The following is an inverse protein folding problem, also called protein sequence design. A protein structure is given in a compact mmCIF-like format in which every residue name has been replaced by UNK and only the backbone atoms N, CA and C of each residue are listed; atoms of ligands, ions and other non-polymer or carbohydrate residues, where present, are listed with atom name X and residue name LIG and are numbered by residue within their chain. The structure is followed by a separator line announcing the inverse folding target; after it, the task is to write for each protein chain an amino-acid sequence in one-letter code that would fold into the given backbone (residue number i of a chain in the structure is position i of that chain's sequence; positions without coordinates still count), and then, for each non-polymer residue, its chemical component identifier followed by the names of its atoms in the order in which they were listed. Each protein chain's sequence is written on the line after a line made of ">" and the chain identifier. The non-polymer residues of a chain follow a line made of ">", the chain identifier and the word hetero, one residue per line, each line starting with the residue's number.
data_IF_398263870871
#
_entry.id   IF_398263870871
#
_cell.length_a   1.000
_cell.length_b   1.000
_cell.length_c   1.000
_cell.angle_alpha   90.00
_cell.angle_beta   90.00
_cell.angle_gamma   90.00
#
_symmetry.space_group_name_H-M   'P 1'
#
loop_
_entity.id
_entity.type
_entity.pdbx_description
1 polymer ?
#
# COMPACT_ATOMS: atom_id res chain seq x y z
N UNK A 1 -14.34 15.81 -12.83
CA UNK A 1 -13.06 16.09 -13.59
C UNK A 1 -12.07 14.87 -14.53
N UNK A 2 -12.12 13.59 -13.65
CA UNK A 2 -11.49 12.61 -14.10
C UNK A 2 -11.09 12.69 -16.03
N UNK A 3 -11.81 13.39 -16.78
CA UNK A 3 -11.50 13.39 -18.05
C UNK A 3 -10.00 14.47 -18.48
N UNK A 4 -9.74 15.84 -17.33
CA UNK A 4 -8.54 16.61 -16.88
C UNK A 4 -7.68 16.18 -16.19
N UNK A 5 -7.56 14.98 -16.19
CA UNK A 5 -6.76 14.10 -15.19
C UNK A 5 -5.77 13.22 -15.67
N UNK A 6 -5.09 12.52 -15.11
CA UNK A 6 -4.61 10.85 -15.84
C UNK A 6 -3.45 11.13 -17.40
N UNK A 7 -3.02 11.91 -17.16
CA UNK A 7 -2.24 12.23 -18.43
C UNK A 7 -1.06 11.35 -18.27
N UNK A 8 -0.18 10.83 -19.08
CA UNK A 8 0.75 10.48 -19.64
C UNK A 8 2.09 11.47 -18.90
N UNK A 9 2.98 11.42 -18.19
CA UNK A 9 3.86 12.44 -18.30
C UNK A 9 4.76 12.25 -19.17
N UNK A 10 5.37 13.38 -19.83
CA UNK A 10 6.05 14.03 -20.85
C UNK A 10 7.64 14.31 -20.51
N UNK A 11 8.11 14.13 -19.56
CA UNK A 11 9.24 14.48 -18.82
C UNK A 11 9.25 16.02 -18.70
N UNK A 12 8.01 16.79 -18.64
CA UNK A 12 7.80 18.34 -18.42
C UNK A 12 6.41 18.13 -17.44
N UNK A 13 6.50 19.38 -16.59
CA UNK A 13 7.33 19.44 -15.74
C UNK A 13 8.27 18.55 -15.13
N UNK A 14 9.84 18.82 -14.33
CA UNK A 14 10.63 17.89 -14.05
C UNK A 14 9.81 17.54 -12.40
N UNK A 15 9.89 16.55 -12.52
CA UNK A 15 9.82 15.68 -10.99
C UNK A 15 10.39 16.65 -9.71
N UNK A 16 9.93 17.42 -9.09
CA UNK A 16 10.57 18.32 -8.35
C UNK A 16 11.70 17.61 -7.17
N UNK A 17 12.25 18.19 -6.99
CA UNK A 17 13.97 17.81 -5.64
C UNK A 17 13.14 17.25 -4.63
N UNK A 18 13.57 16.22 -4.03
CA UNK A 18 12.56 15.35 -2.44
C UNK A 18 12.95 16.45 -1.65
N UNK A 19 11.82 16.59 -1.47
CA UNK A 19 11.63 17.85 -0.56
C UNK A 19 11.66 17.19 1.53
N UNK A 20 11.30 15.56 1.10
CA UNK A 20 11.32 14.90 2.82
C UNK A 20 12.92 15.10 3.47
N UNK A 21 12.62 15.18 4.49
CA UNK A 21 13.82 15.23 5.46
C UNK A 21 14.97 14.04 5.30
N UNK A 22 16.19 14.18 5.67
CA UNK A 22 17.16 12.82 5.23
C UNK A 22 17.54 12.75 6.86
N UNK A 23 17.64 11.38 7.09
CA UNK A 23 17.82 11.15 8.71
C UNK A 23 18.95 9.86 8.07
N UNK A 24 20.12 9.62 9.08
CA UNK A 24 21.30 8.84 9.24
C UNK A 24 20.51 7.34 10.25
N UNK A 25 20.45 6.78 9.80
CA UNK A 25 19.90 5.51 10.69
C UNK A 25 20.60 4.34 10.83
N UNK A 26 22.02 4.37 10.04
CA UNK A 26 22.92 3.07 9.90
C UNK A 26 23.10 2.81 11.17
N UNK A 27 23.28 3.70 12.15
CA UNK A 27 23.30 2.81 13.84
C UNK A 27 22.27 1.70 14.46
N UNK A 28 21.53 2.48 14.39
CA UNK A 28 20.03 1.88 14.20
C UNK A 28 19.77 0.42 13.54
N UNK A 29 20.46 0.86 12.12
CA UNK A 29 20.16 -0.45 10.87
C UNK A 29 21.10 -1.60 11.76
N UNK A 30 22.24 -0.93 11.97
CA UNK A 30 23.30 -2.36 12.43
C UNK A 30 22.53 -2.90 13.87
N UNK A 31 22.18 -2.16 14.67
CA UNK A 31 20.78 -3.12 15.78
C UNK A 31 20.36 -3.78 15.47
N UNK A 32 19.81 -3.52 14.10
CA UNK A 32 18.69 -4.49 13.89
C UNK A 32 19.17 -6.02 13.30
N UNK A 33 19.86 -5.60 12.52
CA UNK A 33 20.93 -6.57 11.66
C UNK A 33 21.64 -7.44 12.87
N UNK A 34 22.13 -6.60 13.72
CA UNK A 34 22.68 -7.78 15.16
C UNK A 34 21.62 -8.37 15.60
N UNK A 35 20.02 -7.89 15.92
CA UNK A 35 19.03 -8.50 16.96
C UNK A 35 19.32 -10.01 16.04
N UNK A 36 19.25 -10.52 14.96
CA UNK A 36 19.15 -12.01 14.39
C UNK A 36 17.68 -11.27 13.55
N UNK A 37 16.62 -10.39 13.80
CA UNK A 37 15.72 -10.05 12.95
C UNK A 37 15.68 -10.19 11.44
N UNK A 38 15.40 -11.13 10.67
CA UNK A 38 15.38 -11.71 9.58
C UNK A 38 14.74 -10.23 8.80
N UNK A 39 15.17 -9.78 7.73
CA UNK A 39 14.56 -8.60 6.96
C UNK A 39 14.83 -8.92 5.70
N UNK A 40 13.82 -7.94 4.87
CA UNK A 40 13.87 -7.90 3.33
C UNK A 40 14.32 -6.60 2.77
N UNK A 41 14.64 -6.45 1.77
CA UNK A 41 15.06 -5.29 0.85
C UNK A 41 16.39 -4.97 1.17
N UNK A 42 16.93 -3.48 0.89
CA UNK A 42 18.24 -2.95 0.53
C UNK A 42 17.92 -1.38 1.21
N UNK A 43 17.51 -0.90 2.70
CA UNK A 43 17.16 -0.19 2.69
C UNK A 43 18.68 1.44 2.99
N UNK A 44 18.24 2.40 1.97
CA UNK A 44 19.61 3.36 2.13
C UNK A 44 19.61 4.24 3.47
N UNK A 45 19.67 3.17 4.63
CA UNK A 45 19.78 3.45 6.54
C UNK A 45 20.78 5.17 6.46
N UNK A 46 21.10 5.40 5.90
CA UNK A 46 22.26 6.46 5.85
C UNK A 46 21.38 8.02 5.12
N UNK A 47 20.47 7.65 4.78
CA UNK A 47 20.03 8.58 4.11
C UNK A 47 18.59 8.29 3.77
N UNK A 48 17.80 7.38 4.63
CA UNK A 48 16.33 7.63 5.02
C UNK A 48 15.58 8.85 4.92
N UNK A 49 14.16 9.03 4.16
CA UNK A 49 13.80 9.98 3.53
C UNK A 49 12.09 10.00 4.19
N UNK A 50 12.33 9.87 5.76
CA UNK A 50 10.80 9.99 6.14
C UNK A 50 10.41 10.98 7.37
N UNK A 51 9.87 11.78 7.47
CA UNK A 51 9.50 12.36 8.28
C UNK A 51 9.33 11.53 10.11
N UNK A 52 9.86 12.04 11.11
CA UNK A 52 10.34 11.74 12.42
C UNK A 52 9.36 12.36 13.58
N UNK A 53 9.31 13.22 12.95
CA UNK A 53 7.82 14.63 13.53
C UNK A 53 7.12 15.30 13.50
N UNK A 54 6.18 16.02 14.37
CA UNK A 54 5.15 16.77 13.67
C UNK A 54 5.95 17.99 12.57
N UNK A 55 6.72 18.44 13.27
CA UNK A 55 7.17 19.50 12.25
C UNK A 55 7.69 19.38 11.10
N UNK A 56 8.74 18.29 11.03
CA UNK A 56 8.83 17.61 9.53
C UNK A 56 8.06 17.05 8.47
N UNK A 57 6.84 16.86 8.96
CA UNK A 57 5.70 16.15 8.11
C UNK A 57 5.25 17.14 8.19
N UNK A 58 4.84 18.52 8.67
CA UNK A 58 4.22 19.58 8.05
C UNK A 58 5.22 20.60 7.38
N UNK A 59 6.36 20.34 6.98
CA UNK A 59 7.10 21.05 6.12
C UNK A 59 6.79 20.24 4.92
N UNK A 60 6.68 18.97 5.16
CA UNK A 60 6.67 17.77 3.69
C UNK A 60 4.52 18.23 3.13
N UNK A 61 4.15 18.80 4.22
CA UNK A 61 2.15 18.80 3.61
C UNK A 61 2.79 20.68 3.14
N UNK A 62 3.61 21.33 3.54
CA UNK A 62 3.79 22.66 2.83
C UNK A 62 4.62 22.36 1.56
N UNK A 63 5.79 22.00 1.25
CA UNK A 63 6.44 21.73 0.41
C UNK A 63 5.82 20.42 -1.22
N UNK A 64 4.84 19.72 -0.92
CA UNK A 64 3.61 18.99 -1.30
C UNK A 64 2.52 20.17 -2.33
N UNK A 65 2.11 21.06 -1.07
CA UNK A 65 0.85 22.00 -1.57
C UNK A 65 1.67 23.04 -2.83
N UNK A 66 3.01 23.23 -2.26
CA UNK A 66 3.65 24.36 -3.25
C UNK A 66 4.65 23.77 -4.62
N UNK A 67 4.72 22.68 -4.37
CA UNK A 67 5.52 22.18 -5.81
C UNK A 67 4.98 21.17 -6.31
N UNK A 68 4.08 20.44 -5.57
CA UNK A 68 3.39 18.98 -6.46
C UNK A 68 2.04 19.41 -6.78
N UNK A 69 1.30 19.53 -5.51
CA UNK A 69 -0.10 19.86 -5.94
C UNK A 69 -0.51 20.50 -7.35
N UNK A 70 -0.32 21.37 -7.80
CA UNK A 70 -0.28 21.88 -9.14
C UNK A 70 -0.40 20.92 -10.14
N UNK A 71 0.22 20.20 -9.92
CA UNK A 71 0.65 18.63 -11.56
C UNK A 71 -0.58 17.48 -10.82
N UNK A 72 -0.17 17.48 -9.56
CA UNK A 72 -0.73 15.91 -9.37
C UNK A 72 -1.73 15.43 -10.02
N UNK A 73 -3.05 16.26 -10.27
CA UNK A 73 -4.24 15.66 -10.87
C UNK A 73 -3.75 14.96 -12.40
N UNK A 74 -2.75 15.73 -13.43
CA UNK A 74 -2.31 15.55 -14.34
C UNK A 74 -1.65 14.35 -14.50
N UNK A 75 -0.61 13.87 -13.42
CA UNK A 75 -0.22 12.84 -13.35
C UNK A 75 0.13 11.95 -12.25
N UNK A 76 -1.59 11.98 -11.74
CA UNK A 76 -1.30 10.95 -10.80
C UNK A 76 -1.65 9.50 -10.93
N UNK A 77 -1.76 8.94 -12.09
CA UNK A 77 -2.16 7.84 -12.83
C UNK A 77 -0.32 8.09 -13.68
N UNK A 78 0.36 8.41 -14.25
CA UNK A 78 1.49 8.65 -14.46
C UNK A 78 2.60 7.08 -14.11
N UNK A 79 3.64 6.82 -14.91
CA UNK A 79 4.66 6.28 -14.32
C UNK A 79 5.99 6.87 -15.01
N UNK A 80 7.38 6.34 -14.04
CA UNK A 80 8.60 6.83 -14.84
C UNK A 80 9.56 6.56 -14.61
N UNK A 81 10.71 5.36 -15.05
CA UNK A 81 11.67 4.96 -14.50
C UNK A 81 12.83 6.54 -14.08
N UNK A 82 12.42 7.47 -14.59
CA UNK A 82 13.46 8.55 -14.04
C UNK A 82 12.72 9.51 -13.17
N UNK A 83 11.42 9.27 -12.67
CA UNK A 83 10.30 10.38 -12.32
C UNK A 83 9.94 9.39 -11.19
N UNK A 84 10.18 8.72 -10.28
CA UNK A 84 9.73 7.61 -9.46
C UNK A 84 8.94 7.99 -8.42
N UNK A 85 8.49 9.34 -8.25
CA UNK A 85 7.67 9.93 -7.39
C UNK A 85 6.61 11.01 -7.64
N UNK A 86 7.42 11.21 -9.04
CA UNK A 86 6.18 12.31 -10.03
C UNK A 86 5.86 13.75 -8.63
N UNK A 87 4.20 14.11 -8.81
CA UNK A 87 4.17 14.78 -8.04
C UNK A 87 2.71 13.99 -7.30
N UNK A 88 3.17 13.15 -6.47
CA UNK A 88 2.55 12.36 -5.18
C UNK A 88 3.17 13.02 -3.88
N UNK A 89 1.69 13.19 -2.68
CA UNK A 89 2.38 13.65 -2.12
C UNK A 89 2.88 13.08 -0.93
N UNK A 90 3.25 12.11 -0.47
CA UNK A 90 4.27 10.98 -0.18
C UNK A 90 3.92 11.24 1.49
N UNK A 91 2.49 11.86 1.96
CA UNK A 91 2.17 12.22 3.04
C UNK A 91 1.33 10.87 4.05
N UNK A 92 1.10 10.12 3.81
CA UNK A 92 0.58 8.76 3.91
C UNK A 92 0.95 8.09 5.03
N UNK A 93 2.30 7.81 5.06
CA UNK A 93 3.02 7.66 6.56
C UNK A 93 2.39 8.90 7.82
N UNK A 94 2.84 10.29 7.42
CA UNK A 94 2.59 10.82 8.51
C UNK A 94 1.13 10.72 9.16
N UNK A 95 0.10 11.22 8.12
CA UNK A 95 -1.45 10.61 7.91
C UNK A 95 -1.74 9.40 9.08
N UNK A 96 -1.17 8.26 8.92
CA UNK A 96 -1.30 7.49 9.42
C UNK A 96 -0.51 6.70 10.79
N UNK A 97 0.90 7.25 11.08
CA UNK A 97 0.99 7.42 12.79
C UNK A 97 0.67 8.69 13.30
N UNK A 98 -0.52 9.44 12.35
CA UNK A 98 -1.01 10.81 13.61
C UNK A 98 -0.15 12.49 13.61
N UNK A 99 1.14 11.76 13.15
CA UNK A 99 1.70 12.98 12.53
C UNK A 99 1.31 14.46 11.85
N UNK A 100 0.38 14.35 10.76
CA UNK A 100 -1.27 15.22 10.31
C UNK A 100 -2.19 14.40 11.04
N UNK A 101 -3.15 15.28 10.49
CA UNK A 101 -4.99 15.34 10.52
C UNK A 101 -5.02 15.59 9.11
N UNK A 102 -6.23 14.43 8.85
CA UNK A 102 -6.63 14.45 7.27
C UNK A 102 -7.26 15.97 7.51
N UNK A 103 -8.08 16.62 8.20
CA UNK A 103 -8.40 17.65 7.76
C UNK A 103 -7.38 18.76 7.91
N UNK A 104 -6.57 19.11 8.17
CA UNK A 104 -6.00 20.37 8.33
C UNK A 104 -4.66 20.27 6.64
N UNK A 105 -4.77 18.52 6.28
CA UNK A 105 -4.30 18.42 5.32
C UNK A 105 -5.39 18.97 4.04
N UNK A 106 -6.80 18.93 4.07
CA UNK A 106 -8.04 19.12 3.08
C UNK A 106 -8.11 20.33 3.16
N UNK A 107 -7.93 21.46 4.34
CA UNK A 107 -7.76 22.68 4.31
C UNK A 107 -6.62 23.17 3.82
N UNK A 108 -5.35 22.91 3.87
CA UNK A 108 -4.36 23.53 2.61
C UNK A 108 -4.08 23.16 1.61
N UNK A 109 -4.81 22.53 1.08
CA UNK A 109 -5.38 21.78 -0.37
C UNK A 109 -6.55 22.66 -0.75
N UNK A 110 -7.57 22.97 -0.05
CA UNK A 110 -8.69 23.67 -0.20
C UNK A 110 -7.53 25.58 -0.61
N UNK A 111 -7.27 26.00 0.54
CA UNK A 111 -6.57 26.93 0.48
C UNK A 111 -5.66 27.86 -1.08
N UNK A 112 -4.72 26.85 -0.97
CA UNK A 112 -4.45 26.22 -2.51
C UNK A 112 -5.09 26.87 -3.84
N UNK A 113 -6.45 26.10 -3.91
CA UNK A 113 -7.18 26.23 -4.87
C UNK A 113 -8.02 27.74 -4.69
N UNK A 114 -8.43 28.48 -3.71
CA UNK A 114 -9.20 29.39 -3.27
C UNK A 114 -8.05 30.50 -3.91
N UNK A 115 -6.51 30.65 -3.31
CA UNK A 115 -5.38 31.35 -3.69
C UNK A 115 -5.04 31.38 -5.73
N UNK A 116 -6.02 30.28 -6.37
CA UNK A 116 -5.54 29.98 -7.71
C UNK A 116 -3.94 29.65 -7.37
N UNK A 117 -3.18 29.20 -6.61
CA UNK A 117 -2.23 28.34 -6.48
C UNK A 117 -2.00 26.63 -7.45
N UNK A 118 -3.29 25.96 -7.39
CA UNK A 118 -3.41 24.71 -7.71
C UNK A 118 -4.79 24.95 -8.11
N UNK A 119 -4.75 24.42 -9.84
CA UNK A 119 -6.17 23.98 -10.49
C UNK A 119 -7.08 23.16 -9.80
N UNK A 120 -8.14 23.50 -9.68
CA UNK A 120 -10.04 22.53 -9.25
C UNK A 120 -9.39 21.24 -9.46
N UNK A 121 -9.34 20.95 -10.82
CA UNK A 121 -9.24 19.37 -11.04
C UNK A 121 -8.20 18.79 -10.35
N UNK A 122 -6.96 19.38 -9.85
CA UNK A 122 -5.87 18.87 -9.13
C UNK A 122 -6.19 18.58 -8.09
N UNK A 123 -6.30 19.80 -7.23
CA UNK A 123 -7.30 19.81 -6.00
C UNK A 123 -8.37 18.49 -5.64
N UNK A 124 -9.35 18.73 -6.51
CA UNK A 124 -10.36 17.61 -6.51
C UNK A 124 -9.92 16.57 -6.15
N UNK A 125 -8.86 15.96 -6.95
CA UNK A 125 -8.83 13.99 -7.74
C UNK A 125 -8.01 14.46 -5.96
N UNK A 126 -6.83 15.24 -6.04
CA UNK A 126 -6.35 14.80 -4.18
C UNK A 126 -6.77 15.00 -3.52
N UNK A 127 -7.87 15.25 -3.10
CA UNK A 127 -9.14 15.37 -2.15
C UNK A 127 -10.15 14.25 -2.07
N UNK A 128 -10.14 13.87 -3.01
CA UNK A 128 -10.90 12.79 -3.45
C UNK A 128 -10.24 10.94 -2.75
N UNK A 129 -9.00 11.07 -2.68
CA UNK A 129 -8.11 10.38 -2.22
C UNK A 129 -7.66 10.55 -0.44
N UNK A 130 -8.41 11.46 -0.06
CA UNK A 130 -8.23 11.28 1.75
C UNK A 130 -9.72 11.71 1.93
N UNK A 131 -10.78 12.13 1.59
CA UNK A 131 -12.25 12.51 2.17
C UNK A 131 -13.22 11.01 1.10
N UNK A 132 -12.96 10.59 -0.22
CA UNK A 132 -13.58 9.59 -0.51
C UNK A 132 -12.86 8.10 -0.26
N UNK A 133 -11.64 7.99 -0.98
CA UNK A 133 -10.57 6.92 -0.74
C UNK A 133 -10.31 6.09 0.67
N UNK A 134 -9.67 7.30 1.10
CA UNK A 134 -9.20 6.56 2.62
C UNK A 134 -10.07 6.36 3.88
N UNK A 135 -10.97 7.36 3.92
CA UNK A 135 -12.30 7.13 4.67
C UNK A 135 -13.09 6.31 4.26
N UNK A 136 -13.20 5.46 3.17
CA UNK A 136 -14.23 4.85 2.56
C UNK A 136 -13.52 3.33 2.91
N UNK A 137 -12.22 3.26 2.76
CA UNK A 137 -11.61 2.03 2.76
C UNK A 137 -11.17 2.22 4.47
N UNK A 138 -11.61 3.12 5.51
CA UNK A 138 -11.63 2.87 6.59
C UNK A 138 -12.68 2.11 7.21
N UNK A 139 -14.02 2.55 7.22
CA UNK A 139 -15.40 2.14 6.67
C UNK A 139 -15.32 0.92 6.39
N UNK A 140 -14.58 0.17 5.41
CA UNK A 140 -14.74 -0.74 5.21
C UNK A 140 -14.12 -2.01 5.59
N UNK A 141 -12.88 -1.63 6.40
CA UNK A 141 -12.62 -2.22 7.30
C UNK A 141 -13.29 -2.47 8.25
N UNK A 142 -13.34 -1.38 9.43
CA UNK A 142 -14.20 -1.58 10.45
C UNK A 142 -15.45 -2.83 10.57
N UNK A 143 -16.02 -2.13 9.48
CA UNK A 143 -17.63 -2.91 9.04
C UNK A 143 -17.28 -4.46 8.71
N UNK A 144 -16.28 -4.94 8.40
CA UNK A 144 -16.18 -6.17 7.86
C UNK A 144 -15.05 -6.81 8.71
N UNK A 145 -14.69 -6.74 9.29
CA UNK A 145 -13.30 -7.20 10.17
C UNK A 145 -14.00 -8.39 11.29
N UNK A 146 -13.73 -8.87 12.09
CA UNK A 146 -12.61 -9.78 10.52
C UNK A 146 -12.57 -10.83 10.16
N UNK A 147 -13.70 -11.05 9.69
CA UNK A 147 -13.92 -11.93 8.56
C UNK A 147 -13.75 -11.33 6.82
N UNK A 148 -13.18 -10.35 6.81
CA UNK A 148 -12.66 -9.78 5.70
C UNK A 148 -11.23 -10.36 5.41
N UNK A 149 -10.03 -10.81 5.90
CA UNK A 149 -9.10 -11.01 5.77
C UNK A 149 -8.99 -12.44 5.03
N UNK A 150 -10.32 -13.08 5.57
CA UNK A 150 -9.85 -14.45 4.75
C UNK A 150 -10.60 -14.98 3.57
N UNK A 151 -11.26 -13.31 3.00
CA UNK A 151 -11.62 -13.48 2.02
C UNK A 151 -10.62 -14.11 0.19
N UNK A 152 -11.38 -14.68 -0.41
CA UNK A 152 -10.99 -15.65 -1.41
C UNK A 152 -11.58 -15.56 -3.14
N UNK A 153 -12.99 -14.66 -3.38
CA UNK A 153 -14.15 -14.77 -4.13
C UNK A 153 -13.34 -15.22 -5.79
N UNK A 154 -12.28 -14.91 -5.82
CA UNK A 154 -11.39 -15.75 -7.27
C UNK A 154 -11.15 -16.83 -7.13
N UNK A 155 -10.85 -17.49 -5.83
CA UNK A 155 -9.78 -18.84 -5.69
C UNK A 155 -8.37 -18.81 -5.78
N UNK A 156 -7.97 -17.53 -5.51
CA UNK A 156 -6.37 -17.28 -6.06
C UNK A 156 -5.55 -18.29 -5.11
N UNK A 157 -4.50 -19.53 -5.24
CA UNK A 157 -3.62 -19.45 -4.72
C UNK A 157 -2.55 -19.47 -4.67
N UNK A 158 -1.93 -19.22 -5.83
CA UNK A 158 -0.22 -19.64 -6.29
C UNK A 158 0.58 -18.41 -5.48
N UNK A 159 1.72 -18.90 -5.22
CA UNK A 159 2.31 -18.48 -4.19
C UNK A 159 3.50 -17.51 -5.16
N UNK A 160 3.59 -16.22 -3.86
CA UNK A 160 4.62 -14.90 -4.83
C UNK A 160 5.74 -15.19 -5.40
N UNK A 161 5.96 -15.03 -6.58
CA UNK A 161 7.38 -15.24 -7.12
C UNK A 161 8.44 -15.35 -6.35
N UNK A 162 9.76 -15.72 -6.61
CA UNK A 162 10.96 -15.32 -5.92
C UNK A 162 11.32 -13.34 -5.86
N UNK A 163 11.35 -13.06 -7.32
CA UNK A 163 11.71 -11.95 -7.97
C UNK A 163 10.85 -10.92 -6.74
N UNK A 164 9.86 -11.26 -6.44
CA UNK A 164 9.07 -10.08 -5.34
C UNK A 164 10.04 -9.57 -4.29
N UNK A 165 11.29 -10.68 -3.49
CA UNK A 165 11.75 -10.42 -2.75
C UNK A 165 13.66 -9.78 -3.40
N UNK A 166 13.41 -9.95 -4.90
CA UNK A 166 14.84 -9.21 -5.06
C UNK A 166 14.61 -8.86 -6.41
N UNK A 167 13.86 -8.08 -6.76
CA UNK A 167 13.33 -7.41 -8.26
C UNK A 167 14.08 -8.19 -9.73
N UNK A 168 14.12 -9.50 -9.30
CA UNK A 168 14.63 -10.25 -10.32
C UNK A 168 14.13 -10.49 -11.74
N UNK A 169 13.65 -9.87 -12.62
CA UNK A 169 12.37 -10.10 -13.32
C UNK A 169 13.06 -9.51 -15.24
N UNK A 170 12.13 -10.39 -15.45
CA UNK A 170 12.47 -9.35 -17.07
C UNK A 170 11.33 -8.24 -17.59
N UNK A 171 10.14 -8.63 -16.74
CA UNK A 171 9.07 -7.81 -17.17
C UNK A 171 9.55 -6.08 -15.91
N UNK A 172 9.99 -5.62 -16.99
CA UNK A 172 10.69 -3.70 -16.54
C UNK A 172 10.20 -2.95 -15.57
N UNK A 173 9.05 -3.24 -16.04
CA UNK A 173 7.49 -2.61 -14.43
C UNK A 173 7.64 -2.77 -13.81
N UNK A 174 7.85 -4.32 -13.80
CA UNK A 174 7.51 -4.97 -12.27
C UNK A 174 9.09 -5.02 -11.67
N UNK A 175 10.09 -4.84 -12.26
CA UNK A 175 11.40 -4.92 -11.84
C UNK A 175 11.84 -3.70 -11.50
N UNK A 176 10.92 -2.68 -11.96
CA UNK A 176 11.10 -0.93 -11.50
C UNK A 176 10.86 -1.27 -10.16
N UNK A 177 9.42 -1.33 -10.20
CA UNK A 177 8.27 -1.17 -9.39
C UNK A 177 8.85 -1.87 -7.79
N UNK A 178 9.10 -3.08 -7.99
CA UNK A 178 9.61 -3.97 -7.11
C UNK A 178 11.15 -3.28 -5.96
N UNK A 179 12.08 -3.09 -7.49
CA UNK A 179 13.34 -2.41 -6.51
C UNK A 179 12.64 -0.94 -6.11
N UNK A 180 12.06 -0.20 -6.58
CA UNK A 180 11.79 1.16 -5.54
C UNK A 180 11.41 1.23 -4.30
N UNK A 181 10.68 -0.29 -4.57
CA UNK A 181 9.97 -0.47 -2.89
C UNK A 181 10.69 -1.33 -2.26
N UNK A 182 11.98 -1.99 -2.55
CA UNK A 182 12.76 -2.73 -1.57
C UNK A 182 13.80 -1.69 -1.22
N UNK A 183 13.95 -0.69 -1.80
CA UNK A 183 14.89 0.37 -1.46
C UNK A 183 14.34 1.30 -0.86
N UNK A 184 13.28 2.05 -0.78
CA UNK A 184 12.34 2.78 -0.71
C UNK A 184 11.42 2.96 0.63
N UNK A 185 11.18 2.07 0.58
CA UNK A 185 9.99 1.01 1.20
C UNK A 185 9.22 1.89 0.77
N UNK A 186 8.47 2.31 -0.18
CA UNK A 186 7.50 3.20 -1.03
C UNK A 186 7.50 2.70 -2.70
N UNK A 187 6.37 2.67 -2.98
CA UNK A 187 5.68 2.65 -4.13
C UNK A 187 4.66 3.66 -4.49
N UNK A 188 4.26 4.55 -5.37
CA UNK A 188 3.05 5.14 -5.79
C UNK A 188 2.08 4.16 -5.72
N UNK A 189 0.68 4.49 -5.75
CA UNK A 189 -0.82 3.97 -5.90
C UNK A 189 -1.11 2.79 -7.01
N UNK A 190 -0.30 3.63 -8.24
CA UNK A 190 -0.65 3.36 -9.97
C UNK A 190 0.51 2.02 -10.08
N UNK A 191 2.03 2.33 -9.22
CA UNK A 191 2.97 0.81 -9.27
C UNK A 191 1.91 0.00 -8.35
N UNK A 192 1.62 -0.20 -7.05
CA UNK A 192 0.88 -0.96 -6.13
C UNK A 192 -0.31 -1.82 -6.59
N UNK A 193 -1.08 -0.95 -7.71
CA UNK A 193 -2.50 -1.29 -8.09
C UNK A 193 -2.37 -1.75 -9.83
N UNK A 194 -1.77 -1.11 -10.41
CA UNK A 194 -1.75 -1.43 -11.68
C UNK A 194 -0.44 -2.22 -12.29
N UNK A 195 0.58 -2.40 -11.53
CA UNK A 195 1.66 -2.92 -11.76
C UNK A 195 1.47 -4.44 -11.46
N UNK A 196 2.49 -3.99 -10.17
CA UNK A 196 2.33 -5.38 -9.13
C UNK A 196 0.80 -6.09 -8.78
N UNK A 197 0.03 -5.66 -8.30
CA UNK A 197 -1.23 -5.60 -8.04
C UNK A 197 -1.83 -6.27 -8.96
N UNK A 198 -1.97 -5.71 -10.46
CA UNK A 198 -2.80 -6.27 -11.57
C UNK A 198 -1.85 -7.45 -12.06
N UNK A 199 -0.66 -6.97 -12.07
CA UNK A 199 0.28 -8.99 -12.40
C UNK A 199 -0.45 -10.27 -11.45
N UNK A 200 -0.24 -9.79 -10.46
CA UNK A 200 -0.87 -10.32 -8.87
C UNK A 200 -2.14 -11.08 -9.47
N UNK A 201 -3.30 -10.48 -9.79
CA UNK A 201 -4.72 -10.72 -9.98
C UNK A 201 -4.35 -11.48 -11.07
N UNK A 202 -4.08 -10.79 -12.28
CA UNK A 202 -4.46 -11.96 -13.61
C UNK A 202 -3.24 -12.57 -13.22
N UNK A 203 -2.15 -13.34 -12.78
CA UNK A 203 -1.49 -14.82 -12.47
C UNK A 203 -2.28 -15.74 -11.56
N UNK A 204 -3.38 -15.40 -10.45
CA UNK A 204 -3.88 -15.55 -9.81
C UNK A 204 -2.96 -16.02 -8.28
N UNK A 205 -2.10 -14.88 -8.26
CA UNK A 205 -1.22 -15.38 -6.84
C UNK A 205 -2.51 -14.71 -5.44
N UNK A 206 -1.94 -15.74 -4.69
CA UNK A 206 -2.85 -15.48 -3.48
C UNK A 206 -2.80 -14.00 -2.77
N UNK A 207 -3.87 -13.56 -2.52
CA UNK A 207 -4.24 -12.32 -2.15
C UNK A 207 -3.64 -12.05 -0.43
N UNK A 208 -3.64 -12.85 0.38
CA UNK A 208 -3.29 -12.58 1.21
C UNK A 208 -1.59 -12.73 1.58
N UNK A 209 -1.19 -13.13 0.66
CA UNK A 209 0.40 -13.43 0.35
C UNK A 209 0.74 -11.79 0.06
N UNK A 210 -0.10 -11.32 -0.95
CA UNK A 210 0.12 -9.95 -1.46
C UNK A 210 0.30 -9.05 -0.62
N UNK A 211 -1.11 -9.16 0.49
CA UNK A 211 -1.14 -8.70 1.64
C UNK A 211 0.10 -8.71 2.63
N UNK A 212 0.32 -9.90 3.17
CA UNK A 212 1.57 -9.73 3.79
C UNK A 212 2.96 -9.10 2.78
N UNK A 213 3.16 -9.35 2.27
CA UNK A 213 4.06 -8.31 1.58
C UNK A 213 4.30 -7.16 1.19
N UNK A 214 2.57 -6.52 1.01
CA UNK A 214 2.42 -5.12 0.75
C UNK A 214 2.63 -4.64 2.63
N UNK A 215 2.21 -5.42 3.51
CA UNK A 215 2.13 -4.42 4.96
C UNK A 215 3.56 -5.14 5.21
N UNK A 216 4.82 -5.61 4.95
CA UNK A 216 5.72 -5.88 5.15
C UNK A 216 6.43 -5.19 4.26
N UNK A 217 6.37 -4.46 3.08
CA UNK A 217 7.44 -3.29 2.44
C UNK A 217 6.93 -2.13 2.99
N UNK A 218 5.84 -1.78 2.77
CA UNK A 218 5.71 -0.30 2.48
C UNK A 218 5.45 0.29 4.07
N UNK A 219 6.03 1.24 3.97
CA UNK A 219 6.53 2.54 5.47
C UNK A 219 5.34 2.54 5.60
N UNK A 220 4.11 3.25 4.51
CA UNK A 220 2.64 3.75 5.36
C UNK A 220 1.43 2.27 5.34
N UNK A 221 2.27 1.27 5.05
CA UNK A 221 1.20 -0.26 5.01
C UNK A 221 0.19 -0.05 6.75
N UNK A 222 -0.27 -0.02 7.13
CA UNK A 222 -1.28 -0.37 8.32
C UNK A 222 -2.55 -1.49 7.96
N UNK A 223 -2.72 -1.81 8.53
CA UNK A 223 -3.74 -2.99 7.83
C UNK A 223 -5.30 -2.64 7.87
N UNK A 224 -6.12 -1.40 8.49
CA UNK A 224 -6.71 -1.09 8.44
C UNK A 224 -6.78 -0.11 7.03
N UNK A 225 -5.90 0.43 6.45
CA UNK A 225 -5.70 0.68 5.08
C UNK A 225 -5.50 0.21 3.99
N UNK A 226 -4.46 -0.65 4.24
CA UNK A 226 -3.64 -1.63 3.34
C UNK A 226 -4.26 -3.24 2.89
N UNK A 227 -4.91 -3.77 3.95
CA UNK A 227 -6.10 -4.66 3.59
C UNK A 227 -7.10 -4.50 2.84
N UNK A 228 -7.73 -3.35 2.82
CA UNK A 228 -8.71 -3.40 2.01
C UNK A 228 -8.52 -2.99 0.78
N UNK A 229 -7.69 -2.22 0.53
CA UNK A 229 -7.05 -1.95 -0.66
C UNK A 229 -6.23 -2.96 -1.36
N UNK A 230 -5.84 -3.64 -0.59
CA UNK A 230 -4.79 -5.15 -1.54
C UNK A 230 -5.92 -6.27 -1.69
N UNK A 231 -7.15 -6.75 -1.34
CA UNK A 231 -7.81 -7.89 -1.07
C UNK A 231 -9.09 -7.15 -2.07
N UNK A 232 -9.18 -6.05 -1.23
CA UNK A 232 -11.12 -5.55 -2.03
C UNK A 232 -10.55 -4.81 -3.64
N UNK A 233 -9.79 -3.73 -3.32
CA UNK A 233 -9.32 -2.88 -4.68
C UNK A 233 -8.42 -3.39 -5.61
N UNK A 234 -7.57 -3.92 -5.15
CA UNK A 234 -6.41 -4.51 -5.80
C UNK A 234 -6.38 -6.12 -6.19
N UNK A 235 -6.95 -6.87 -5.55
CA UNK A 235 -7.31 -8.47 -6.18
C UNK A 235 -8.74 -9.28 -6.26
N UNK A 236 -9.45 -8.57 -5.64
CA UNK A 236 -10.97 -8.47 -5.44
C UNK A 236 -11.13 -9.89 -5.18
N UNK A 237 -10.43 -9.87 -3.70
CA UNK A 237 -10.54 -10.80 -3.48
C UNK A 237 -12.65 -10.71 -2.28
N UNK A 238 -12.50 -9.71 -2.08
CA UNK A 238 -13.85 -9.39 -1.34
C UNK A 238 -15.25 -9.16 -2.07
N UNK A 239 -14.77 -10.31 -3.50
CA UNK A 239 -16.46 -10.67 -4.39
C UNK A 239 -16.68 -9.37 -4.82
N UNK A 240 -15.98 -8.15 -4.60
CA UNK A 240 -16.66 -6.78 -5.10
C UNK A 240 -17.48 -5.75 -4.16
N UNK A 241 -17.10 -6.08 -3.18
CA UNK A 241 -17.84 -4.94 -2.03
C UNK A 241 -16.99 -3.22 -2.17
N UNK A 242 -15.76 -3.41 -2.80
CA UNK A 242 -15.29 -2.26 -3.11
C UNK A 242 -14.80 -1.88 -3.91
N UNK A 243 -14.80 -2.52 -4.87
CA UNK A 243 -14.76 -2.20 -6.71
C UNK A 243 -16.14 -3.14 -7.35
N UNK A 244 -16.73 -2.56 -7.98
CA UNK A 244 -17.53 -3.07 -8.61
C UNK A 244 -17.22 -4.16 -10.12
N UNK A 245 -16.01 -3.59 -10.56
CA UNK A 245 -15.33 -4.19 -11.95
C UNK A 245 -13.78 -4.70 -11.08
N UNK A 246 -13.02 -5.82 -11.69
CA UNK A 246 -11.43 -6.18 -11.04
C UNK A 246 -10.84 -4.96 -12.09
N UNK A 247 -10.16 -4.18 -11.13
CA UNK A 247 -8.50 -3.52 -11.25
C UNK A 247 -7.75 -4.26 -12.57
N UNK A 248 -8.02 -4.74 -13.77
CA UNK A 248 -7.24 -5.80 -14.86
C UNK A 248 -7.16 -4.84 -16.00
N UNK A 249 -5.75 -4.50 -15.87
CA UNK A 249 -5.13 -4.27 -17.47
C UNK A 249 -3.89 -5.21 -18.42
N UNK A 250 -4.39 -4.81 -19.68
CA UNK A 250 -3.39 -5.62 -20.29
C UNK A 250 -1.63 -4.51 -20.48
N UNK A 251 -1.30 -5.25 -21.00
CA UNK A 251 0.26 -4.00 -21.51
C UNK A 251 0.18 -2.72 -22.02
N UNK A 252 -0.82 -2.40 -22.59
CA UNK A 252 -1.24 -1.68 -23.57
C UNK A 252 -1.58 -0.36 -22.09
N UNK A 253 -2.34 -0.59 -21.25
CA UNK A 253 -2.69 0.61 -20.09
C UNK A 253 -0.50 0.72 -19.49
N UNK A 254 -0.17 0.14 -19.48
CA UNK A 254 1.37 0.26 -18.89
C UNK A 254 2.18 0.73 -19.85
N UNK A 255 1.95 0.84 -21.22
CA UNK A 255 2.73 1.47 -22.52
C UNK A 255 2.02 2.88 -22.39
N UNK A 256 0.86 2.80 -22.16
CA UNK A 256 0.18 4.77 -22.44
C UNK A 256 0.84 4.87 -21.16
N UNK A 257 0.58 4.65 -19.98
CA UNK A 257 0.58 5.28 -18.57
C UNK A 257 2.31 5.33 -18.51
N UNK A 258 3.31 5.12 -19.14
CA UNK A 258 4.59 5.01 -18.26
C UNK A 258 5.97 4.70 -19.63
N UNK A 259 6.59 4.79 -18.78
CA UNK A 259 7.73 4.66 -19.70
C UNK A 259 8.64 3.16 -19.68
N UNK A 260 8.11 2.32 -18.86
CA UNK A 260 8.56 1.25 -18.65
C UNK A 260 8.86 0.47 -19.58
N UNK A 261 7.90 0.24 -20.56
CA UNK A 261 8.29 -0.69 -21.80
C UNK A 261 9.27 -0.19 -22.64
N UNK A 262 10.15 1.04 -22.90
CA UNK A 262 11.11 1.11 -23.42
C UNK A 262 12.44 0.37 -22.35
N UNK A 263 13.07 -0.16 -23.73
CA UNK A 263 13.99 -0.83 -22.96
C UNK A 263 13.83 -2.35 -21.81
N UNK A 264 12.54 -2.49 -22.03
CA UNK A 264 12.01 -3.86 -21.60
C UNK A 264 12.38 -5.01 -22.72
N UNK A 265 12.78 -6.46 -21.86
CA UNK A 265 12.90 -7.53 -22.66
C UNK A 265 11.66 -7.55 -23.61
N UNK A 266 10.59 -7.62 -23.31
CA UNK A 266 9.21 -8.06 -24.03
C UNK A 266 8.78 -7.08 -24.62
N UNK A 267 7.58 -7.06 -25.80
CA UNK A 267 7.26 -5.99 -26.72
C UNK A 267 5.99 -6.06 -26.14
N UNK A 268 5.38 -5.03 -25.90
CA UNK A 268 3.91 -4.54 -25.22
C UNK A 268 2.86 -5.04 -26.46
N UNK A 269 3.54 -4.64 -27.62
CA UNK A 269 2.35 -4.76 -28.71
C UNK A 269 2.44 -6.22 -29.19
N UNK A 270 3.06 -6.65 -29.00
CA UNK A 270 3.49 -8.41 -29.53
C UNK A 270 2.34 -9.40 -28.95
N UNK A 271 1.58 -10.17 -29.53
CA UNK A 271 0.27 -10.55 -28.57
C UNK A 271 0.74 -12.30 -28.23
N UNK A 272 1.99 -12.58 -29.29
CA UNK A 272 2.37 -13.99 -28.93
C UNK A 272 3.90 -14.13 -29.45
N UNK A 273 4.85 -15.30 -29.34
CA UNK A 273 6.19 -15.12 -29.32
C UNK A 273 7.05 -15.35 -28.26
N UNK A 274 8.08 -15.22 -28.31
CA UNK A 274 9.46 -15.31 -26.97
C UNK A 274 9.06 -14.22 -26.50
N UNK A 275 9.13 -13.02 -27.14
CA UNK A 275 9.06 -11.61 -27.00
C UNK A 275 7.97 -10.97 -26.64
N UNK A 276 6.61 -11.75 -26.89
CA UNK A 276 5.30 -11.21 -26.31
C UNK A 276 5.55 -10.93 -25.09
N UNK A 277 4.82 -9.39 -24.46
CA UNK A 277 4.49 -8.85 -23.08
C UNK A 277 3.59 -10.07 -22.19
N UNK A 278 4.12 -10.69 -21.17
CA UNK A 278 3.26 -11.96 -20.90
C UNK A 278 1.64 -11.02 -19.95
N UNK A 279 1.73 -9.65 -19.55
CA UNK A 279 0.06 -9.29 -19.30
C UNK A 279 -0.67 -9.48 -20.45
N UNK A 280 0.10 -9.33 -22.07
CA UNK A 280 -1.09 -9.64 -22.59
C UNK A 280 -1.72 -11.13 -22.88
N UNK A 281 -0.80 -12.00 -22.39
CA UNK A 281 -1.38 -13.32 -22.41
C UNK A 281 -2.61 -13.26 -21.14
N UNK A 282 -1.43 -13.14 -19.88
CA UNK A 282 -2.36 -13.10 -18.20
C UNK A 282 -3.81 -12.57 -18.27
N UNK A 283 -3.87 -11.32 -19.02
CA UNK A 283 -5.43 -10.49 -19.41
C UNK A 283 -6.23 -11.35 -19.85
N UNK A 284 -5.84 -12.04 -20.68
CA UNK A 284 -6.75 -12.71 -21.14
C UNK A 284 -7.59 -14.35 -20.71
N UNK A 285 -6.13 -14.85 -20.28
CA UNK A 285 -6.21 -16.24 -19.62
C UNK A 285 -7.09 -15.59 -17.83
N UNK A 286 -6.83 -14.63 -17.78
CA UNK A 286 -7.54 -14.20 -16.12
C UNK A 286 -8.77 -14.22 -16.76
N UNK A 287 -9.74 -13.38 -17.54
CA UNK A 287 -10.98 -13.37 -17.72
C UNK A 287 -11.57 -14.99 -18.33
N UNK A 288 -10.32 -16.10 -18.91
CA UNK A 288 -11.12 -17.15 -19.09
C UNK A 288 -11.58 -17.91 -18.24
N UNK A 289 -10.27 -17.84 -17.04
CA UNK A 289 -10.49 -18.47 -15.65
C UNK A 289 -11.26 -17.88 -14.82
N UNK A 290 -12.10 -16.80 -14.84
CA UNK A 290 -12.64 -16.38 -14.05
C UNK A 290 -14.33 -15.91 -14.20
N UNK A 291 -14.85 -16.23 -15.89
CA UNK A 291 -15.52 -16.48 -16.56
C UNK A 291 -17.18 -16.74 -16.05
N UNK A 292 -17.11 -17.99 -15.11
CA UNK A 292 -18.04 -18.14 -14.20
C UNK A 292 -18.04 -16.81 -13.23
N UNK A 293 -17.17 -16.63 -12.67
CA UNK A 293 -16.97 -15.78 -11.15
C UNK A 293 -17.33 -14.34 -11.50
N UNK A 294 -17.19 -13.89 -12.49
CA UNK A 294 -17.31 -12.45 -12.87
C UNK A 294 -18.88 -12.15 -13.60
N UNK A 295 -19.37 -13.22 -13.68
CA UNK A 295 -21.01 -13.10 -14.21
C UNK A 295 -20.77 -12.41 -15.53
N UNK A 296 -21.98 -12.55 -16.11
CA UNK A 296 -22.21 -12.89 -17.12
C UNK A 296 -21.98 -11.82 -18.49
N UNK A 297 -22.19 -10.65 -17.88
CA UNK A 297 -22.53 -9.37 -18.96
C UNK A 297 -21.09 -8.44 -19.26
N UNK A 298 -19.63 -8.63 -17.99
CA UNK A 298 -18.57 -8.06 -18.35
C UNK A 298 -17.80 -9.60 -19.33
N UNK A 299 -18.31 -10.56 -18.65
CA UNK A 299 -17.38 -11.52 -19.00
C UNK A 299 -17.71 -12.20 -20.68
N UNK A 300 -18.86 -12.22 -20.97
CA UNK A 300 -19.91 -12.56 -22.49
C UNK A 300 -18.43 -11.12 -23.36
N UNK A 301 -18.68 -9.97 -23.02
CA UNK A 301 -18.42 -9.31 -24.24
C UNK A 301 -17.06 -9.33 -24.59
N UNK A 302 -16.04 -9.99 -23.98
CA UNK A 302 -14.67 -10.13 -23.83
C UNK A 302 -14.62 -11.26 -24.12
N UNK A 303 -15.15 -12.59 -23.93
CA UNK A 303 -14.88 -13.95 -24.37
C UNK A 303 -15.47 -14.45 -25.99
N UNK A 304 -16.17 -13.18 -26.51
CA UNK A 304 -16.02 -14.06 -28.37
C UNK A 304 -15.07 -13.23 -28.59
N UNK A 305 -14.10 -12.94 -28.08
CA UNK A 305 -12.63 -12.59 -28.74
C UNK A 305 -11.65 -13.87 -28.40
N UNK A 306 -11.77 -14.51 -27.13
CA UNK A 306 -11.19 -15.22 -26.34
C UNK A 306 -11.31 -16.38 -27.01
N UNK A 307 -12.31 -16.44 -27.33
CA UNK A 307 -12.42 -18.18 -29.00
C UNK A 307 -11.80 -17.89 -29.75
N UNK A 308 -11.54 -17.02 -30.35
CA UNK A 308 -10.81 -17.33 -31.46
C UNK A 308 -9.81 -17.46 -31.58
N UNK A 309 -8.77 -16.78 -30.17
CA UNK A 309 -7.59 -16.36 -29.68
C UNK A 309 -6.83 -18.32 -29.13
N UNK A 310 -8.03 -18.66 -28.75
CA UNK A 310 -7.92 -20.56 -27.88
C UNK A 310 -7.61 -21.11 -29.16
N UNK A 311 -8.43 -21.07 -30.39
CA UNK A 311 -8.13 -21.91 -31.81
C UNK A 311 -7.28 -21.89 -32.57
N UNK A 312 -6.30 -20.37 -32.10
CA UNK A 312 -5.11 -20.40 -32.58
C UNK A 312 -3.49 -20.99 -31.91
N UNK A 313 -3.89 -21.78 -30.95
CA UNK A 313 -2.73 -22.33 -30.31
C UNK A 313 -1.84 -21.40 -29.20
N UNK A 314 -2.17 -20.23 -29.35
CA UNK A 314 -0.93 -18.97 -29.07
C UNK A 314 -0.95 -19.46 -27.08
N UNK A 315 -1.72 -20.02 -26.63
CA UNK A 315 -1.32 -19.66 -25.47
C UNK A 315 -0.07 -21.22 -24.72
N UNK A 316 0.01 -21.47 -25.46
CA UNK A 316 1.14 -22.91 -25.12
C UNK A 316 2.53 -22.16 -24.99
N UNK A 317 2.92 -20.86 -25.54
CA UNK A 317 4.54 -20.75 -25.53
C UNK A 317 4.65 -19.63 -25.21
N UNK A 318 3.61 -18.84 -24.51
CA UNK A 318 3.87 -17.65 -23.41
C UNK A 318 4.23 -18.13 -21.96
N UNK A 319 4.12 -19.49 -21.67
CA UNK A 319 4.87 -19.46 -20.09
C UNK A 319 6.14 -20.43 -20.17
N UNK A 320 7.06 -19.77 -21.13
CA UNK A 320 8.52 -20.97 -21.17
C UNK A 320 9.20 -20.66 -19.90
N UNK A 321 9.65 -18.84 -19.46
CA UNK A 321 10.56 -18.36 -19.00
C UNK A 321 10.68 -18.02 -17.93
N UNK A 322 9.62 -17.25 -17.51
CA UNK A 322 8.75 -16.19 -16.20
C UNK A 322 8.44 -16.94 -15.38
N UNK A 323 7.44 -18.06 -15.76
CA UNK A 323 6.92 -19.16 -14.97
C UNK A 323 7.84 -20.23 -14.98
N UNK A 324 8.54 -20.94 -15.57
CA UNK A 324 9.19 -22.00 -14.56
C UNK A 324 9.93 -21.59 -13.24
N UNK A 325 9.66 -20.11 -12.77
CA UNK A 325 10.30 -20.06 -11.37
C UNK A 325 9.26 -19.89 -10.24
N UNK A 326 7.55 -20.29 -11.40
CA UNK A 326 6.55 -20.37 -10.14
C UNK A 326 6.84 -21.77 -9.26
N UNK A 327 7.04 -22.73 -9.94
CA UNK A 327 7.29 -23.82 -9.40
C UNK A 327 8.24 -24.35 -8.29
N UNK A 328 9.14 -23.84 -8.84
CA UNK A 328 10.49 -23.49 -7.82
C UNK A 328 10.55 -23.09 -6.63
N UNK A 329 9.73 -22.04 -6.00
CA UNK A 329 8.96 -21.73 -4.88
C UNK A 329 7.88 -22.07 -4.01
N UNK A 330 7.15 -23.38 -4.37
CA UNK A 330 7.05 -24.02 -3.75
C UNK A 330 7.71 -24.80 -2.88
N UNK A 331 9.46 -25.45 -3.40
CA UNK A 331 10.33 -25.96 -2.88
C UNK A 331 10.77 -24.91 -1.60
N UNK A 332 10.80 -23.86 -2.27
CA UNK A 332 11.52 -23.31 -1.32
C UNK A 332 10.94 -22.71 0.23
N UNK A 333 9.28 -22.83 -0.03
CA UNK A 333 8.68 -22.35 0.74
C UNK A 333 8.32 -23.87 1.92
N UNK A 334 8.57 -24.48 1.22
CA UNK A 334 8.39 -25.88 2.50
C UNK A 334 10.26 -25.53 3.11
N UNK A 335 10.71 -25.26 2.29
CA UNK A 335 12.38 -25.80 3.59
C UNK A 335 12.59 -24.08 4.38
N UNK A 336 11.81 -22.91 3.97
CA UNK A 336 11.78 -21.85 5.56
C UNK A 336 10.54 -22.46 6.19
N UNK A 337 10.44 -23.77 6.30
CA UNK A 337 8.81 -24.31 6.95
C UNK A 337 8.63 -23.39 8.30
N UNK A 338 7.69 -22.32 7.84
CA UNK A 338 6.74 -21.77 8.65
C UNK A 338 6.10 -20.24 7.70
N UNK A 339 5.08 -20.14 7.85
CA UNK A 339 4.51 -18.71 7.66
C UNK A 339 4.36 -17.63 8.32
N UNK A 340 5.10 -17.82 9.43
CA UNK A 340 5.14 -17.03 10.55
C UNK A 340 6.61 -15.84 10.32
N UNK A 341 7.29 -16.36 9.48
CA UNK A 341 8.56 -15.46 9.44
C UNK A 341 9.03 -14.30 8.75
N UNK A 342 7.51 -14.07 7.21
CA UNK A 342 7.35 -12.96 6.81
C UNK A 342 7.18 -11.94 7.21
N UNK A 343 5.90 -12.05 8.05
CA UNK A 343 5.32 -10.97 9.25
C UNK A 343 6.38 -10.24 10.10
N UNK A 344 7.40 -11.27 10.64
CA UNK A 344 7.95 -10.95 11.61
C UNK A 344 9.50 -9.88 11.38
N UNK A 345 9.53 -9.79 9.73
CA UNK A 345 10.68 -9.19 9.11
C UNK A 345 10.54 -7.95 8.56
N UNK A 346 9.09 -7.17 7.81
CA UNK A 346 8.84 -5.98 7.54
C UNK A 346 8.61 -5.32 8.73
N UNK A 347 7.96 -5.43 9.83
CA UNK A 347 7.12 -4.95 10.60
C UNK A 347 8.50 -4.53 11.66
N UNK A 348 10.00 -5.08 11.71
CA UNK A 348 10.61 -4.99 12.31
C UNK A 348 11.16 -3.61 12.12
N UNK A 349 11.48 -2.80 10.71
CA UNK A 349 11.91 -1.29 10.17
C UNK A 349 11.27 -0.95 10.77
N UNK A 350 9.47 -0.57 10.73
CA UNK A 350 8.43 -0.16 10.77
C UNK A 350 8.04 0.61 12.33
N UNK A 351 8.36 -1.18 13.30
CA UNK A 351 8.52 -1.34 14.82
C UNK A 351 9.69 -0.53 15.12
N UNK A 352 10.82 -0.32 15.09
CA UNK A 352 11.98 0.00 15.55
C UNK A 352 11.46 1.92 15.35
N UNK A 353 10.93 2.17 14.15
CA UNK A 353 10.86 3.71 13.69
C UNK A 353 9.52 3.58 14.51
N UNK A 354 9.13 3.17 14.88
CA UNK A 354 7.45 2.99 15.74
C UNK A 354 7.98 3.58 16.93
N UNK A 355 9.16 2.48 17.80
CA UNK A 355 9.37 2.41 19.01
C UNK A 355 10.57 3.67 19.42
N UNK A 356 11.01 4.58 18.05
CA UNK A 356 11.67 5.38 18.25
C UNK A 356 10.93 6.56 18.66
N UNK A 357 9.39 6.69 18.34
CA UNK A 357 8.37 7.40 18.33
C UNK A 357 8.03 7.54 19.41
N UNK A 358 7.55 6.29 19.75
CA UNK A 358 6.59 5.69 21.14
C UNK A 358 8.02 6.49 22.59
N UNK A 359 9.46 6.26 22.36
CA UNK A 359 10.21 6.59 23.29
C UNK A 359 9.81 8.04 23.20
N UNK A 360 10.36 8.66 22.14
CA UNK A 360 10.13 10.34 22.17
C UNK A 360 8.67 11.04 22.71
N UNK A 361 7.79 10.34 22.77
CA UNK A 361 6.44 10.76 23.13
C UNK A 361 6.30 10.03 24.67
N UNK A 362 6.83 9.19 24.93
CA UNK A 362 6.89 8.45 26.07
C UNK A 362 7.77 9.88 26.79
N UNK A 363 8.80 10.08 26.37
CA UNK A 363 9.64 11.25 26.65
C UNK A 363 8.87 12.32 27.22
N UNK A 364 8.63 12.62 26.12
CA UNK A 364 7.66 14.31 26.13
C UNK A 364 6.21 14.16 27.00
N UNK A 365 5.72 12.93 26.97
CA UNK A 365 4.60 12.91 28.05
C UNK A 365 5.41 12.87 29.89
N UNK A 366 6.18 12.15 29.85
CA UNK A 366 6.86 12.12 31.25
C UNK A 366 7.66 13.78 31.60
N UNK A 367 7.85 14.26 30.61
CA UNK A 367 8.41 15.68 30.67
C UNK A 367 7.15 16.95 31.11
N UNK A 368 5.98 16.87 30.88
CA UNK A 368 4.85 17.43 30.70
C UNK A 368 3.87 17.08 31.92
N UNK A 369 4.17 16.01 32.33
CA UNK A 369 2.88 15.18 33.72
C UNK A 369 3.43 16.21 34.70
N UNK A 370 4.34 16.97 34.93
CA UNK A 370 4.90 17.65 36.10
C UNK A 370 3.83 18.65 36.23
N UNK A 371 2.74 18.73 35.28
CA UNK A 371 1.91 20.42 34.41
C UNK A 371 0.35 19.94 34.74
N UNK A 372 0.19 18.41 34.40
CA UNK A 372 -1.04 17.99 34.40
C UNK A 372 -2.26 17.36 35.31
N UNK A 373 -1.67 17.53 36.59
CA UNK A 373 -2.24 16.62 37.45
C UNK A 373 -3.55 17.60 38.12
N UNK A 374 -3.77 18.25 37.35
CA UNK A 374 -5.20 19.33 38.02
C UNK A 374 -6.37 19.13 37.42
N UNK A 375 -6.34 17.98 36.43
CA UNK A 375 -7.84 17.99 35.26
C UNK A 375 -7.65 16.57 35.41
N UNK A 376 -8.68 16.00 36.40
CA UNK A 376 -9.24 14.22 36.20
C UNK A 376 -10.57 14.24 35.76
N UNK A 377 -11.37 14.84 34.56
CA UNK A 377 -12.27 14.63 34.22
C UNK A 377 -12.83 14.57 32.50
N UNK A 378 -11.53 14.27 31.76
CA UNK A 378 -11.31 13.89 30.27
C UNK A 378 -10.67 12.80 30.10
N UNK A 379 -10.90 11.89 29.95
CA UNK A 379 -10.59 9.93 29.08
C UNK A 379 -10.27 10.41 28.18
N UNK A 380 -8.74 10.06 28.20
CA UNK A 380 -8.19 9.98 26.70
C UNK A 380 -8.44 9.00 26.09
N UNK A 381 -8.96 8.78 24.98
CA UNK A 381 -9.27 7.56 24.07
C UNK A 381 -8.21 7.44 23.65
N UNK A 382 -7.38 6.42 23.82
CA UNK A 382 -6.26 5.84 22.62
C UNK A 382 -6.83 5.01 21.82
N UNK A 383 -7.53 4.96 20.59
CA UNK A 383 -8.03 4.10 19.96
C UNK A 383 -6.72 3.51 19.15
N UNK A 384 -7.09 2.01 19.83
CA UNK A 384 -6.31 0.93 19.12
C UNK A 384 -5.63 0.09 19.87
N UNK A 385 -5.11 0.21 21.33
CA UNK A 385 -4.60 -0.65 22.35
C UNK A 385 -5.16 -1.28 23.31
N UNK A 386 -5.34 -2.53 23.35
CA UNK A 386 -6.82 -3.21 24.77
C UNK A 386 -5.64 -3.17 26.10
N UNK A 387 -6.67 -1.67 26.97
CA UNK A 387 -6.01 -1.40 28.13
C UNK A 387 -6.08 -2.38 29.10
N UNK A 388 -6.66 -3.41 29.03
CA UNK A 388 -6.38 -5.21 29.82
C UNK A 388 -4.84 -5.74 29.41
N UNK A 389 -4.42 -5.49 28.63
CA UNK A 389 -2.65 -5.90 28.37
C UNK A 389 -1.36 -5.25 29.33
N UNK A 390 -1.77 -3.88 28.84
CA UNK A 390 -1.08 -3.10 29.99
C UNK A 390 -0.78 -3.42 31.38
N UNK A 391 -2.18 -3.52 31.86
CA UNK A 391 -2.35 -3.37 33.40
C UNK A 391 -1.59 -5.24 34.37
N UNK A 392 -1.46 -5.93 33.04
CA UNK A 392 -0.83 -7.23 33.48
C UNK A 392 0.87 -7.67 33.79
N UNK A 393 1.05 -6.10 33.00
CA UNK A 393 2.66 -6.17 33.28
C UNK A 393 3.08 -5.42 34.35
N UNK A 394 2.50 -4.71 35.35
CA UNK A 394 2.73 -3.49 36.18
C UNK A 394 2.24 -3.95 37.30
N UNK A 395 1.91 -5.31 37.86
CA UNK A 395 1.80 -5.52 39.45
C UNK A 395 1.92 -6.73 39.46
N UNK A 396 3.47 -7.02 39.65
CA UNK A 396 4.02 -8.38 40.30
C UNK A 396 5.05 -7.27 41.87
N UNK A 397 3.89 -7.45 42.81
CA UNK A 397 4.93 -6.94 43.86
C UNK A 397 3.99 -6.46 44.93
N UNK A 398 3.75 -7.42 45.85
CA UNK A 398 3.28 -7.16 47.13
C UNK A 398 1.39 -7.24 47.37
N UNK A 399 0.78 -8.24 48.26
CA UNK A 399 -0.66 -8.65 48.41
C UNK A 399 -1.52 -7.74 49.41
N UNK A 400 -2.84 -7.80 48.71
CA UNK A 400 -3.34 -7.78 50.12
C UNK A 400 -4.59 -6.51 50.05
N UNK A 401 -5.80 -6.49 49.86
CA UNK A 401 -6.89 -6.94 50.23
C UNK A 401 -8.26 -6.29 49.24
N UNK A 402 -9.12 -6.72 48.65
CA UNK A 402 -10.41 -6.98 47.89
C UNK A 402 -10.99 -5.56 47.59
N UNK A 403 -11.58 -4.69 46.94
CA UNK A 403 -12.09 -3.91 46.18
C UNK A 403 -13.53 -4.11 46.06
N UNK A 404 -14.74 -4.17 47.49
CA UNK A 404 -15.91 -4.07 47.11
C UNK A 404 -16.60 -3.20 45.68
N UNK A 405 -18.16 -3.84 45.44
CA UNK A 405 -18.96 -3.42 44.13
C UNK A 405 -19.26 -2.11 44.36
N UNK A 406 -19.55 -1.54 43.97
CA UNK A 406 -20.18 -0.56 43.80
C UNK A 406 -21.36 -0.50 42.29
N UNK A 407 -22.29 -0.78 43.03
CA UNK A 407 -23.82 -0.73 42.30
C UNK A 407 -24.26 0.79 41.75
N UNK A 408 -24.28 0.90 40.25
CA UNK A 408 -25.33 2.18 39.45
C UNK A 408 -26.45 1.88 39.19
N UNK A 409 -27.29 2.94 39.61
CA UNK A 409 -29.13 3.15 39.27
C UNK A 409 -29.12 3.60 38.17
N UNK A 410 -29.96 2.36 37.64
CA UNK A 410 -30.47 2.87 36.38
C UNK A 410 -31.81 4.01 36.51
N UNK A 411 -31.78 5.36 35.88
CA UNK A 411 -32.84 5.90 35.93
C UNK A 411 -33.33 5.91 34.25
N UNK A 412 -34.50 5.80 33.85
CA UNK A 412 -35.54 6.09 32.76
C UNK A 412 -35.39 7.44 32.03
N UNK A 413 -35.33 7.33 30.39
CA UNK A 413 -35.89 8.29 29.38
C UNK A 413 -37.45 8.49 29.63
N UNK A 414 -37.80 9.49 29.58
CA UNK A 414 -38.64 10.08 29.42
C UNK A 414 -38.38 11.51 27.96
N UNK A 415 -39.83 11.44 26.97
CA UNK A 415 -39.96 12.27 26.00
C UNK A 415 -38.68 13.28 25.23
#
# INVERSE_FOLDING_TARGET
>A
FDHDNRKRWPGTPPEPADWRPQHDHSALWRTVQRSGVQSFGNPQAAALRWPLNRSEALACLEAFIAKALPHFGDYEDAMSSQAPRLFHSLLSFALNVKMLHPLEVLQCAEAAWRSGHAPLAAVEGFVRQLLGWREYIRGIYWAHMPGYESRNALDHHLSLPRWFWTGDTHMRCLQQSIKQSLQTAHAHHIQRLMVIGNFALLAGLEPQALHRWYLGIYIDAFEWVELPNTLGMSQRADGGVIATKPYVSSAAYLQRMGDYCQGCAYDPKQKTGARACPFNALYWDFFDRQRERLGSADARQKTGHITALYRTGLFRHAYGTDFGQIEFTAQFCQHLGQGDCVMKKGVALAQAQLALLHRKETLFCANNLSGCIKDSQRGCIIAGVDAQRIAAHSCSGSASRPCSRATVPSRPLTN
#
